data_IF_092756021680
#
_entry.id   IF_092756021680
#
_cell.length_a   1.000
_cell.length_b   1.000
_cell.length_c   1.000
_cell.angle_alpha   90.00
_cell.angle_beta   90.00
_cell.angle_gamma   90.00
#
_symmetry.space_group_name_H-M   'P 1'
#
loop_
_entity.id
_entity.type
_entity.pdbx_description
1 polymer ?
#
# COMPACT_ATOMS: atom_id res chain seq x y z
N UNK A 1 -17.24 -0.78 21.89
CA UNK A 1 -15.65 -0.54 22.23
C UNK A 1 -15.12 -0.96 21.16
N UNK A 2 -14.98 0.24 19.82
CA UNK A 2 -14.16 0.04 18.71
C UNK A 2 -12.96 0.67 18.66
N UNK A 3 -11.50 0.06 18.72
CA UNK A 3 -10.24 0.43 18.93
C UNK A 3 -10.74 0.67 17.59
N UNK A 4 -10.60 2.19 17.67
CA UNK A 4 -10.05 2.51 16.14
C UNK A 4 -8.25 2.94 15.96
N UNK A 5 -8.07 1.60 15.90
CA UNK A 5 -6.38 1.33 15.33
C UNK A 5 -6.43 2.27 14.40
N UNK A 6 -5.37 3.41 14.32
CA UNK A 6 -4.84 4.50 13.58
C UNK A 6 -4.32 3.29 12.61
N UNK A 7 -4.90 3.08 10.90
CA UNK A 7 -4.58 2.21 10.08
C UNK A 7 -3.09 3.04 9.61
N UNK A 8 -2.01 1.94 9.69
CA UNK A 8 -0.86 2.62 8.89
C UNK A 8 -0.76 2.55 7.51
N UNK A 9 -0.37 4.30 6.94
CA UNK A 9 -0.41 4.27 5.82
C UNK A 9 0.83 4.31 5.23
N UNK A 10 1.09 4.15 3.96
CA UNK A 10 2.27 3.97 3.46
C UNK A 10 2.23 4.75 1.99
N UNK A 11 3.36 5.27 1.47
CA UNK A 11 3.77 6.11 0.41
C UNK A 11 3.66 4.30 -1.11
N UNK A 12 3.86 4.64 -2.07
CA UNK A 12 4.34 3.97 -3.23
C UNK A 12 5.70 3.67 -3.16
N UNK A 13 6.32 3.74 -2.36
CA UNK A 13 7.89 4.13 -2.51
C UNK A 13 7.86 2.99 -0.95
N UNK A 14 7.26 3.01 -0.01
CA UNK A 14 7.58 2.13 0.93
C UNK A 14 6.74 1.31 0.98
N UNK A 15 5.69 1.03 -0.21
CA UNK A 15 5.07 -0.68 -0.44
C UNK A 15 5.69 -1.25 -1.96
N UNK A 16 6.76 -0.20 -2.62
CA UNK A 16 7.56 -0.71 -3.13
C UNK A 16 8.57 -1.93 -2.60
N UNK A 17 9.12 -1.27 -1.65
CA UNK A 17 10.17 -1.85 -0.33
C UNK A 17 9.65 -2.78 -0.04
N UNK A 18 8.55 -2.98 0.75
CA UNK A 18 7.44 -3.79 1.41
C UNK A 18 7.70 -5.29 0.29
N UNK A 19 6.99 -5.51 -0.82
CA UNK A 19 7.17 -6.16 -1.84
C UNK A 19 7.82 -6.27 -2.75
N UNK A 20 9.16 -5.92 -2.53
CA UNK A 20 10.65 -6.21 -3.20
C UNK A 20 10.47 -5.76 -4.70
N UNK A 21 9.41 -5.00 -4.96
CA UNK A 21 8.98 -4.45 -6.75
C UNK A 21 9.64 -2.72 -6.39
N UNK A 22 9.31 -2.34 -7.84
CA UNK A 22 9.73 -1.35 -8.36
C UNK A 22 8.35 -0.15 -8.01
N UNK A 23 8.71 0.47 -7.75
CA UNK A 23 7.32 1.48 -8.00
C UNK A 23 6.65 2.05 -8.80
N UNK A 24 6.93 1.33 -10.25
CA UNK A 24 6.36 1.41 -11.76
C UNK A 24 5.52 0.62 -11.47
N UNK A 25 6.19 -1.22 -10.71
CA UNK A 25 4.56 -2.35 -10.61
C UNK A 25 3.79 -1.59 -9.77
N UNK A 26 4.15 -1.30 -8.50
CA UNK A 26 2.76 -0.30 -7.53
C UNK A 26 1.79 0.20 -8.39
N UNK A 27 2.29 1.02 -9.37
CA UNK A 27 1.63 1.77 -9.54
C UNK A 27 0.77 1.28 -10.70
N UNK A 28 1.11 0.03 -11.51
CA UNK A 28 0.54 -0.67 -12.74
C UNK A 28 -0.73 -1.19 -11.89
N UNK A 29 -0.24 -1.73 -10.39
CA UNK A 29 -1.28 -2.49 -9.28
C UNK A 29 -2.55 -1.75 -9.17
N UNK A 30 -2.26 -0.08 -8.94
CA UNK A 30 -3.32 0.84 -8.47
C UNK A 30 -4.20 0.86 -10.14
N UNK A 31 -3.43 1.48 -10.95
CA UNK A 31 -4.10 1.63 -12.65
C UNK A 31 -4.74 0.07 -12.91
N UNK A 32 -4.43 -0.70 -12.90
CA UNK A 32 -4.76 -2.00 -13.60
C UNK A 32 -5.26 -3.53 -12.86
N UNK A 33 -4.43 -3.53 -11.72
CA UNK A 33 -5.07 -4.53 -10.61
C UNK A 33 -5.63 -4.42 -9.72
N UNK A 34 -6.55 -2.98 -9.18
CA UNK A 34 -7.25 -2.92 -8.43
C UNK A 34 -6.97 -2.47 -7.02
N UNK A 35 -5.74 -2.70 -7.03
CA UNK A 35 -4.65 -1.58 -5.59
C UNK A 35 -5.56 -0.40 -5.55
N UNK A 36 -6.17 -0.21 -3.96
CA UNK A 36 -6.38 0.95 -3.70
C UNK A 36 -6.01 1.96 -3.48
N UNK A 37 -6.10 3.13 -3.92
CA UNK A 37 -4.96 3.92 -3.78
C UNK A 37 -5.60 5.42 -3.14
N UNK A 38 -5.25 5.94 -2.47
CA UNK A 38 -6.10 7.61 -2.12
C UNK A 38 -5.21 8.91 -2.21
N UNK A 39 -5.32 9.63 -2.88
CA UNK A 39 -4.53 10.98 -3.26
C UNK A 39 -4.94 12.13 -2.15
N UNK A 40 -4.01 12.98 -1.52
CA UNK A 40 -4.14 13.33 -0.87
C UNK A 40 -4.17 14.97 -1.57
N UNK A 41 -5.20 15.76 -0.90
CA UNK A 41 -5.67 17.13 -1.59
C UNK A 41 -5.27 18.17 -1.64
N UNK A 42 -3.82 17.90 -0.83
CA UNK A 42 -2.99 18.92 -1.08
C UNK A 42 -1.45 18.67 -1.70
N UNK A 43 -1.66 17.31 -2.69
CA UNK A 43 -0.65 16.91 -3.53
C UNK A 43 -0.70 15.75 -3.88
N UNK A 44 -0.22 15.59 -5.14
CA UNK A 44 -0.53 14.22 -5.78
C UNK A 44 0.74 13.38 -5.23
N UNK A 45 0.65 13.00 -3.74
CA UNK A 45 1.23 12.18 -3.38
C UNK A 45 0.18 10.83 -3.01
N UNK A 46 0.22 9.83 -3.71
CA UNK A 46 -0.45 8.52 -3.68
C UNK A 46 -0.03 7.78 -2.09
N UNK A 47 -1.37 7.43 -1.43
CA UNK A 47 -1.63 6.75 -0.38
C UNK A 47 -1.95 5.39 -0.23
N UNK A 48 -1.10 4.52 0.05
CA UNK A 48 -1.67 3.03 0.14
C UNK A 48 -1.85 2.63 1.82
N UNK A 49 -3.67 2.37 1.91
CA UNK A 49 -3.98 2.08 3.46
C UNK A 49 -3.34 0.57 3.76
N UNK A 50 -2.79 0.20 5.25
CA UNK A 50 -2.41 -1.53 5.57
C UNK A 50 -3.51 -2.46 4.88
N UNK A 51 -4.54 -1.94 5.24
CA UNK A 51 -5.77 -3.11 5.23
C UNK A 51 -5.84 -3.45 3.35
N UNK A 52 -5.98 -2.14 3.04
CA UNK A 52 -6.48 -2.46 1.14
C UNK A 52 -4.93 -3.30 0.87
N UNK A 53 -3.66 -2.97 1.05
CA UNK A 53 -2.53 -3.46 0.68
C UNK A 53 -2.66 -5.36 1.25
N UNK A 54 -3.11 -5.62 2.31
CA UNK A 54 -3.22 -6.59 2.89
C UNK A 54 -4.49 -7.52 1.97
N UNK A 55 -5.00 -6.68 1.62
CA UNK A 55 -6.37 -7.53 0.59
C UNK A 55 -6.22 -7.89 -0.61
N UNK A 56 -5.59 -6.88 -1.03
CA UNK A 56 -4.81 -6.90 -2.07
C UNK A 56 -3.54 -8.10 -2.18
N UNK A 57 -2.94 -8.14 -0.98
CA UNK A 57 -1.76 -9.15 -1.25
C UNK A 57 -2.38 -10.76 -1.29
N UNK A 58 -3.14 -10.56 -0.40
CA UNK A 58 -3.53 -11.99 0.32
C UNK A 58 -4.54 -12.67 -1.25
N UNK A 59 -5.20 -11.51 -2.21
CA UNK A 59 -5.50 -12.30 -3.25
C UNK A 59 -4.72 -12.14 -4.49
N UNK A 60 -3.71 -11.71 -4.54
CA UNK A 60 -2.52 -11.92 -5.57
C UNK A 60 -1.49 -12.81 -5.35
N UNK A 61 -2.06 -13.33 -3.99
CA UNK A 61 -0.22 -13.92 -3.41
C UNK A 61 1.01 -13.25 -3.29
N UNK A 62 0.76 -11.71 -3.18
CA UNK A 62 2.12 -11.66 -2.81
C UNK A 62 2.75 -11.20 -1.65
N UNK A 63 4.06 -11.61 -1.65
CA UNK A 63 4.79 -11.14 -0.76
C UNK A 63 4.72 -10.01 0.18
N UNK A 64 4.75 -9.40 1.10
CA UNK A 64 5.08 -8.24 1.98
C UNK A 64 6.02 -8.52 3.37
N UNK A 65 7.05 -7.46 2.96
CA UNK A 65 7.59 -7.81 4.43
C UNK A 65 7.24 -6.37 4.96
N UNK A 66 6.27 -6.78 6.28
CA UNK A 66 5.70 -5.53 7.15
C UNK A 66 6.92 -4.99 7.65
N UNK A 67 7.81 -5.60 8.16
CA UNK A 67 9.00 -4.96 8.53
C UNK A 67 10.04 -4.27 8.13
N UNK A 68 9.75 -4.06 6.80
CA UNK A 68 10.85 -3.25 5.63
C UNK A 68 10.76 -1.48 6.13
N UNK A 69 9.67 -1.01 6.80
CA UNK A 69 9.34 0.39 6.42
C UNK A 69 8.91 1.15 7.84
N UNK A 70 9.19 -0.05 8.84
CA UNK A 70 8.64 -0.02 10.48
C UNK A 70 9.07 1.42 10.77
N UNK A 71 8.13 2.49 11.37
CA UNK A 71 8.41 3.65 11.72
C UNK A 71 8.74 3.60 12.88
#
# INVERSE_FOLDING_TARGET
>A
MSETKSENVYSVKEVATMCHVSNETIRRWIRSQGLNAYNNISGLAIKIVESDLREFSESLKIYVDWNAVKK
#
